data_IF_058280067343
#
_entry.id   IF_058280067343
#
_cell.length_a   1.000
_cell.length_b   1.000
_cell.length_c   1.000
_cell.angle_alpha   90.00
_cell.angle_beta   90.00
_cell.angle_gamma   90.00
#
_symmetry.space_group_name_H-M   'P 1'
#
loop_
_entity.id
_entity.type
_entity.pdbx_description
1 polymer ?
#
# COMPACT_ATOMS: atom_id res chain seq x y z
N UNK A 1 29.27 -18.35 -0.77
CA UNK A 1 29.03 -17.26 -1.48
C UNK A 1 29.05 -17.13 -2.70
N UNK A 2 30.14 -18.17 -3.29
CA UNK A 2 30.09 -18.02 -5.31
C UNK A 2 28.51 -17.76 -5.68
N UNK A 3 27.67 -19.00 -5.39
CA UNK A 3 26.50 -18.81 -5.62
C UNK A 3 25.79 -17.14 -5.77
N UNK A 4 26.12 -16.54 -4.69
CA UNK A 4 25.29 -15.00 -4.72
C UNK A 4 25.84 -14.21 -5.77
N UNK A 5 27.55 -14.25 -6.50
CA UNK A 5 27.85 -13.26 -7.08
C UNK A 5 27.73 -14.00 -8.30
N UNK A 6 26.86 -14.95 -8.55
CA UNK A 6 26.50 -15.52 -10.04
C UNK A 6 25.72 -15.41 -10.59
N UNK A 7 24.96 -14.30 -9.66
CA UNK A 7 22.80 -13.95 -9.81
C UNK A 7 23.25 -12.81 -9.03
N UNK A 8 23.89 -11.55 -8.90
CA UNK A 8 23.84 -10.64 -8.38
C UNK A 8 25.28 -9.96 -8.62
N UNK A 9 25.55 -8.50 -9.16
CA UNK A 9 26.71 -7.81 -9.18
C UNK A 9 26.80 -7.45 -7.70
N UNK A 10 26.20 -6.81 -6.88
CA UNK A 10 26.56 -6.31 -5.39
C UNK A 10 25.34 -6.37 -4.91
N UNK A 11 25.45 -5.46 -3.69
CA UNK A 11 24.14 -5.79 -2.71
C UNK A 11 22.86 -4.96 -2.84
N UNK A 12 23.21 -3.64 -3.84
CA UNK A 12 22.32 -3.13 -4.28
C UNK A 12 21.74 -3.35 -5.31
N UNK A 13 22.52 -4.07 -6.35
CA UNK A 13 21.20 -4.74 -7.48
C UNK A 13 20.52 -5.61 -6.79
N UNK A 14 20.73 -6.81 -5.19
CA UNK A 14 19.96 -7.16 -4.94
C UNK A 14 18.81 -6.64 -4.31
N UNK A 15 18.98 -5.59 -3.34
CA UNK A 15 18.52 -4.69 -3.11
C UNK A 15 17.32 -4.02 -3.80
N UNK A 16 17.77 -3.55 -5.42
CA UNK A 16 16.51 -3.12 -5.91
C UNK A 16 15.87 -4.20 -6.94
N UNK A 17 16.22 -5.66 -7.10
CA UNK A 17 15.69 -6.25 -7.15
C UNK A 17 14.56 -7.08 -6.22
N UNK A 18 14.76 -7.13 -4.77
CA UNK A 18 13.51 -6.94 -4.01
C UNK A 18 12.73 -5.96 -3.65
N UNK A 19 13.27 -4.95 -4.24
CA UNK A 19 11.87 -3.76 -4.29
C UNK A 19 10.75 -3.20 -5.37
N UNK A 20 12.03 -4.13 -6.53
CA UNK A 20 10.44 -4.65 -8.09
C UNK A 20 9.34 -5.58 -7.58
N UNK A 21 10.46 -6.89 -7.08
CA UNK A 21 9.43 -8.20 -6.44
C UNK A 21 8.45 -7.35 -5.85
N UNK A 22 8.75 -7.03 -4.66
CA UNK A 22 7.51 -5.79 -3.84
C UNK A 22 6.56 -5.16 -4.33
N UNK A 23 7.01 -4.35 -5.39
CA UNK A 23 6.18 -3.62 -6.53
C UNK A 23 5.62 -4.33 -7.30
N UNK A 24 5.57 -5.80 -7.37
CA UNK A 24 4.95 -6.42 -8.20
C UNK A 24 4.37 -7.25 -7.48
N UNK A 25 4.63 -7.89 -6.23
CA UNK A 25 3.54 -7.67 -4.99
C UNK A 25 2.43 -7.28 -4.32
N UNK A 26 2.85 -5.47 -4.55
CA UNK A 26 1.47 -5.10 -4.37
C UNK A 26 0.75 -4.71 -5.80
N UNK A 27 1.18 -4.97 -6.75
CA UNK A 27 0.48 -4.79 -8.07
C UNK A 27 -0.48 -5.96 -7.87
N UNK A 28 -0.67 -7.19 -7.80
CA UNK A 28 -0.81 -8.59 -7.40
C UNK A 28 -1.77 -8.61 -6.42
N UNK A 29 -1.30 -7.68 -5.24
CA UNK A 29 -2.57 -7.51 -3.93
C UNK A 29 -3.64 -7.13 -4.32
N UNK A 30 -3.71 -5.83 -5.38
CA UNK A 30 -4.23 -4.67 -5.69
C UNK A 30 -5.64 -5.59 -6.49
N UNK A 31 -5.13 -6.42 -7.52
CA UNK A 31 -6.06 -6.94 -8.22
C UNK A 31 -6.64 -8.10 -7.32
N UNK A 32 -6.25 -8.81 -6.23
CA UNK A 32 -7.09 -9.89 -5.43
C UNK A 32 -8.07 -8.73 -4.58
N UNK A 33 -7.50 -7.83 -4.38
CA UNK A 33 -8.26 -7.06 -3.05
C UNK A 33 -9.73 -6.24 -4.43
N UNK A 34 -9.24 -6.04 -5.66
CA UNK A 34 -10.82 -5.69 -6.42
C UNK A 34 -11.72 -6.88 -6.81
N UNK A 35 -11.02 -8.12 -7.12
CA UNK A 35 -11.65 -9.12 -7.58
C UNK A 35 -12.45 -9.61 -5.96
N UNK A 36 -11.70 -9.72 -4.89
CA UNK A 36 -12.80 -9.88 -4.11
C UNK A 36 -13.78 -8.89 -3.78
N UNK A 37 -13.43 -7.53 -3.60
CA UNK A 37 -14.87 -6.76 -3.41
C UNK A 37 -15.66 -6.73 -4.47
N UNK A 38 -15.41 -6.82 -5.79
CA UNK A 38 -16.77 -7.32 -6.97
C UNK A 38 -17.74 -8.47 -6.30
N UNK A 39 -17.15 -9.59 -5.92
CA UNK A 39 -17.84 -10.12 -5.10
C UNK A 39 -18.59 -10.16 -4.06
N UNK A 40 -18.70 -9.04 -3.65
CA UNK A 40 -19.53 -8.27 -2.60
C UNK A 40 -18.47 -8.41 -1.20
N UNK A 41 -19.08 -7.52 -0.20
CA UNK A 41 -18.56 -6.83 0.93
C UNK A 41 -18.05 -5.28 0.90
N UNK A 42 -17.62 -4.92 2.03
CA UNK A 42 -16.75 -3.73 2.26
C UNK A 42 -15.67 -3.51 1.56
N UNK A 43 -15.28 -2.95 0.37
CA UNK A 43 -13.99 -2.72 -0.47
C UNK A 43 -12.81 -2.49 1.13
N UNK A 44 -13.29 -1.53 1.59
CA UNK A 44 -12.00 -0.66 2.95
C UNK A 44 -11.74 -2.61 3.80
N UNK A 45 -12.82 -2.97 4.00
CA UNK A 45 -12.48 -4.60 4.98
C UNK A 45 -11.73 -5.42 3.75
N UNK A 46 -11.90 -5.72 2.54
CA UNK A 46 -11.45 -6.41 2.15
C UNK A 46 -9.78 -6.15 1.89
N UNK A 47 -9.56 -5.04 1.37
CA UNK A 47 -8.25 -4.26 0.84
C UNK A 47 -7.62 -4.53 2.26
N UNK A 48 -7.85 -4.62 3.40
CA UNK A 48 -7.14 -4.42 4.60
C UNK A 48 -6.98 -6.14 4.99
N UNK A 49 -7.78 -6.70 5.01
CA UNK A 49 -7.35 -8.70 5.03
C UNK A 49 -6.92 -8.93 4.31
N UNK A 50 -6.75 -8.34 2.96
CA UNK A 50 -5.99 -8.31 1.70
C UNK A 50 -4.52 -8.29 2.02
N UNK A 51 -4.19 -7.10 2.31
CA UNK A 51 -2.95 -6.44 2.51
C UNK A 51 -2.56 -7.09 3.75
N UNK A 52 -3.04 -7.52 4.88
CA UNK A 52 -2.46 -8.18 5.93
C UNK A 52 -2.02 -9.84 5.50
N UNK A 53 -3.04 -10.44 4.79
CA UNK A 53 -2.58 -11.92 4.21
C UNK A 53 -1.31 -11.85 3.62
N UNK A 54 -1.36 -10.90 2.53
CA UNK A 54 -0.15 -10.73 1.64
C UNK A 54 0.87 -9.90 2.04
N UNK A 55 1.18 -9.31 3.61
CA UNK A 55 2.10 -8.83 4.45
C UNK A 55 2.83 -10.45 4.92
N UNK A 56 1.59 -11.00 5.42
CA UNK A 56 2.06 -12.33 6.41
C UNK A 56 2.89 -13.24 5.61
N UNK A 57 2.63 -13.42 4.28
CA UNK A 57 3.22 -14.23 3.23
C UNK A 57 4.39 -14.12 2.50
N UNK A 58 4.39 -12.31 2.97
CA UNK A 58 5.94 -12.01 2.20
C UNK A 58 6.84 -10.75 3.49
N UNK A 59 6.74 -11.22 4.44
CA UNK A 59 7.14 -10.08 5.35
C UNK A 59 8.78 -9.86 5.22
N UNK A 60 9.47 -10.56 4.36
CA UNK A 60 11.01 -9.86 3.74
C UNK A 60 10.80 -8.91 3.07
N UNK A 61 10.06 -8.93 1.76
CA UNK A 61 9.93 -8.26 0.79
C UNK A 61 9.17 -6.87 1.59
N UNK A 62 8.36 -6.81 2.37
CA UNK A 62 7.96 -5.90 3.07
C UNK A 62 8.44 -5.18 4.05
N UNK A 63 9.51 -5.93 4.96
CA UNK A 63 10.12 -4.91 5.66
C UNK A 63 11.49 -4.41 4.54
N UNK A 64 11.68 -4.71 3.57
CA UNK A 64 12.73 -3.72 2.46
C UNK A 64 12.21 -2.46 1.95
N UNK A 65 10.47 -2.59 1.70
CA UNK A 65 9.45 -1.67 1.06
C UNK A 65 9.38 -0.53 2.38
N UNK A 66 9.53 -0.90 3.41
CA UNK A 66 8.67 -0.57 4.70
C UNK A 66 10.39 0.38 5.73
N UNK A 67 11.02 0.06 5.22
CA UNK A 67 12.31 0.39 6.22
C UNK A 67 13.27 1.20 5.10
N UNK A 68 13.31 0.87 3.83
CA UNK A 68 14.21 1.08 2.86
C UNK A 68 13.51 2.61 2.67
N UNK A 69 12.14 2.87 2.72
CA UNK A 69 11.17 4.08 2.38
C UNK A 69 12.61 5.46 3.72
N UNK A 70 13.19 4.92 4.30
CA UNK A 70 14.04 6.32 5.39
C UNK A 70 15.31 5.52 5.53
N UNK A 71 15.83 5.05 4.47
CA UNK A 71 17.05 3.90 4.52
C UNK A 71 18.03 4.99 4.04
N UNK A 72 19.58 4.69 3.92
CA UNK A 72 20.57 5.52 4.16
C UNK A 72 20.67 5.31 2.13
N UNK A 73 20.30 4.14 1.50
CA UNK A 73 20.82 3.73 0.09
C UNK A 73 19.46 5.46 -1.09
N UNK A 74 20.47 6.32 -1.45
CA UNK A 74 19.29 6.83 -2.22
C UNK A 74 18.57 6.01 -3.08
N UNK A 75 19.60 5.41 -4.00
CA UNK A 75 18.76 4.49 -4.89
C UNK A 75 17.50 3.44 -4.70
N UNK A 76 17.47 2.90 -3.49
CA UNK A 76 16.83 2.17 -2.53
C UNK A 76 15.46 3.25 -2.46
N UNK A 77 16.04 4.44 -2.09
CA UNK A 77 14.56 5.45 -1.23
C UNK A 77 13.84 6.10 -2.67
N UNK A 78 14.63 6.04 -3.77
CA UNK A 78 13.79 6.20 -5.27
C UNK A 78 13.07 5.40 -5.64
N UNK A 79 13.76 4.11 -5.70
CA UNK A 79 13.12 3.00 -5.89
C UNK A 79 11.43 2.40 -5.31
N UNK A 80 12.01 2.45 -4.09
CA UNK A 80 10.75 2.18 -3.02
C UNK A 80 9.21 3.67 -3.49
N UNK A 81 10.28 4.86 -3.58
CA UNK A 81 9.14 6.18 -3.67
C UNK A 81 8.72 5.53 -5.37
N UNK A 82 9.17 5.42 -5.88
CA UNK A 82 8.43 5.10 -7.72
C UNK A 82 7.31 4.42 -7.46
N UNK A 83 7.30 3.07 -6.47
CA UNK A 83 6.27 2.00 -6.35
C UNK A 83 4.89 2.50 -5.70
N UNK A 84 5.42 2.98 -4.81
CA UNK A 84 4.60 4.01 -3.70
C UNK A 84 3.62 4.98 -4.43
N UNK A 85 4.47 5.99 -5.37
CA UNK A 85 3.73 6.38 -6.37
C UNK A 85 2.47 6.09 -7.29
N UNK A 86 3.40 4.95 -7.44
CA UNK A 86 2.34 3.84 -8.87
C UNK A 86 0.64 3.37 -8.14
N UNK A 87 1.15 3.13 -6.90
CA UNK A 87 -0.14 2.40 -5.95
C UNK A 87 -0.66 3.74 -5.59
N UNK A 88 -0.51 5.13 -5.59
CA UNK A 88 -0.88 5.85 -4.82
C UNK A 88 -2.00 6.42 -6.09
N UNK A 89 -1.71 6.34 -7.84
CA UNK A 89 -1.96 6.87 -8.60
C UNK A 89 -3.01 5.88 -9.52
N UNK A 90 -2.27 4.52 -8.98
CA UNK A 90 -3.83 3.36 -9.20
C UNK A 90 -5.03 3.88 -8.19
N UNK A 91 -4.67 4.14 -7.25
CA UNK A 91 -5.74 4.24 -6.32
C UNK A 91 -6.64 5.43 -6.49
N UNK A 92 -5.76 6.67 -6.82
CA UNK A 92 -6.58 7.56 -7.20
C UNK A 92 -7.56 7.56 -8.11
N UNK A 93 -6.85 6.93 -9.26
CA UNK A 93 -7.60 6.76 -10.38
C UNK A 93 -9.07 6.02 -10.45
N UNK A 94 -8.71 4.71 -9.75
CA UNK A 94 -9.86 3.89 -9.28
C UNK A 94 -10.89 5.08 -8.19
N UNK A 95 -10.70 5.70 -7.23
CA UNK A 95 -11.89 6.39 -6.64
C UNK A 95 -12.23 7.71 -7.59
N UNK A 96 -11.47 8.10 -8.65
CA UNK A 96 -11.56 8.84 -9.63
C UNK A 96 -13.06 8.32 -10.35
N UNK A 97 -12.48 7.17 -10.91
CA UNK A 97 -13.87 6.43 -11.68
C UNK A 97 -14.97 6.12 -11.19
N UNK A 98 -14.89 5.18 -9.76
CA UNK A 98 -15.56 4.51 -8.74
C UNK A 98 -17.01 5.71 -7.64
N UNK A 99 -16.13 6.78 -7.57
CA UNK A 99 -16.58 7.58 -6.61
C UNK A 99 -16.93 9.21 -7.20
N UNK A 100 -16.17 8.91 -8.16
CA UNK A 100 -16.80 10.33 -9.10
C UNK A 100 -15.93 11.87 -8.40
N UNK A 101 -14.95 11.57 -7.69
CA UNK A 101 -14.00 11.93 -7.20
C UNK A 101 -13.66 13.33 -8.00
N UNK A 102 -12.96 14.41 -7.21
CA UNK A 102 -12.11 15.56 -8.70
C UNK A 102 -10.73 15.06 -8.45
N UNK A 103 -10.15 14.99 -9.47
CA UNK A 103 -8.62 14.51 -9.46
C UNK A 103 -7.83 15.21 -8.24
N UNK A 104 -7.85 16.31 -7.69
CA UNK A 104 -7.23 16.62 -6.62
C UNK A 104 -7.69 15.83 -5.20
N UNK A 105 -8.91 15.39 -5.17
CA UNK A 105 -9.96 14.85 -3.80
C UNK A 105 -8.73 13.52 -3.73
N UNK A 106 -9.40 13.00 -5.16
CA UNK A 106 -9.01 11.74 -5.40
C UNK A 106 -7.59 11.33 -5.24
N UNK A 107 -6.39 12.27 -5.95
CA UNK A 107 -4.96 12.66 -5.17
C UNK A 107 -5.12 12.60 -3.71
N UNK A 108 -5.11 13.35 -2.88
CA UNK A 108 -5.39 13.05 -1.69
C UNK A 108 -5.93 12.67 -0.69
N UNK A 109 -6.88 11.91 -1.18
CA UNK A 109 -7.70 10.47 -0.43
C UNK A 109 -6.72 9.78 -0.77
N UNK A 110 -6.40 9.37 -1.66
CA UNK A 110 -5.18 8.19 -1.85
C UNK A 110 -3.81 8.11 -1.37
N UNK A 111 -3.29 8.93 -1.39
CA UNK A 111 -2.28 9.39 -0.55
C UNK A 111 -2.17 9.32 0.71
N UNK A 112 -3.50 10.01 1.59
CA UNK A 112 -3.69 9.75 2.78
C UNK A 112 -4.05 8.28 3.54
N UNK A 113 -4.68 7.31 2.52
CA UNK A 113 -5.07 5.69 2.49
C UNK A 113 -4.11 4.96 2.20
N UNK A 114 -2.90 5.07 1.10
CA UNK A 114 -1.25 4.58 1.54
C UNK A 114 -0.57 5.09 2.35
N UNK A 115 -0.81 5.95 2.74
CA UNK A 115 0.25 6.44 4.14
C UNK A 115 -0.03 5.84 5.44
N UNK A 116 -1.54 5.86 5.56
CA UNK A 116 -2.11 4.95 6.82
C UNK A 116 -1.78 3.51 6.34
N UNK A 117 -2.06 2.65 5.69
CA UNK A 117 -1.38 1.52 5.10
C UNK A 117 -0.03 1.54 5.09
N UNK A 118 0.55 1.79 4.64
CA UNK A 118 1.77 1.10 5.40
C UNK A 118 2.28 1.57 6.52
N UNK A 119 2.15 2.41 6.77
CA UNK A 119 2.47 2.85 8.35
C UNK A 119 2.12 1.64 9.30
N UNK A 120 0.97 1.10 8.93
CA UNK A 120 0.33 -0.40 10.23
C UNK A 120 0.91 -1.35 9.54
N UNK A 121 1.48 -1.42 8.47
CA UNK A 121 2.08 -2.45 7.56
C UNK A 121 3.07 -2.55 8.45
N UNK A 122 4.02 -1.80 8.53
CA UNK A 122 5.22 -1.70 9.45
C UNK A 122 5.60 -1.96 10.95
N UNK A 123 3.91 -1.50 11.85
CA UNK A 123 3.79 -1.99 12.38
C UNK A 123 3.08 -2.99 12.95
N UNK A 124 3.03 -3.75 11.86
CA UNK A 124 1.88 -4.84 11.81
C UNK A 124 3.91 -5.98 11.86
N UNK A 125 5.01 -5.65 11.70
CA UNK A 125 5.83 -6.24 10.96
C UNK A 125 6.62 -6.86 12.35
N UNK A 126 6.32 -6.12 13.17
CA UNK A 126 7.10 -6.36 14.43
C UNK A 126 5.99 -6.43 15.37
N UNK A 127 4.43 -6.90 15.33
CA UNK A 127 3.51 -7.60 15.99
C UNK A 127 3.40 -8.74 16.23
N UNK A 128 3.26 -9.50 17.05
CA UNK A 128 2.69 -10.44 17.52
C UNK A 128 1.30 -10.75 16.36
N UNK A 129 1.23 -11.89 15.84
CA UNK A 129 -0.23 -12.14 15.11
C UNK A 129 -1.36 -11.89 15.64
N UNK A 130 -1.71 -12.13 17.14
CA UNK A 130 -2.59 -12.14 17.45
C UNK A 130 -3.47 -10.82 17.67
N UNK A 131 -2.21 -9.74 17.96
CA UNK A 131 -2.31 -8.55 17.96
C UNK A 131 -2.89 -7.68 16.67
N UNK A 132 -2.40 -8.45 16.05
CA UNK A 132 -2.45 -7.68 14.36
C UNK A 132 -3.67 -7.89 13.81
N UNK A 133 -5.06 -8.11 14.63
CA UNK A 133 -6.28 -7.96 14.38
C UNK A 133 -6.59 -6.80 14.91
N UNK A 134 -6.48 -6.43 15.86
CA UNK A 134 -6.76 -5.10 16.71
C UNK A 134 -6.38 -3.99 16.03
N UNK A 135 -4.94 -4.25 15.33
CA UNK A 135 -4.34 -3.53 14.71
C UNK A 135 -5.08 -3.43 12.88
N UNK A 136 -5.82 -4.04 12.41
CA UNK A 136 -6.40 -3.81 10.83
C UNK A 136 -7.62 -3.76 11.35
N UNK A 137 -8.25 -3.87 12.43
CA UNK A 137 -9.64 -3.11 12.99
C UNK A 137 -9.58 -1.69 13.32
N UNK A 138 -8.72 -1.44 13.54
CA UNK A 138 -8.50 0.15 13.63
C UNK A 138 -7.61 0.97 12.53
N UNK A 139 -6.82 0.27 11.24
CA UNK A 139 -6.83 0.70 10.65
C UNK A 139 -8.27 0.60 9.50
N UNK A 140 -8.70 -0.35 9.60
CA UNK A 140 -10.73 -0.20 8.60
C UNK A 140 -11.48 1.04 9.01
N UNK A 141 -11.27 1.70 10.26
CA UNK A 141 -12.02 2.66 10.87
C UNK A 141 -11.09 4.02 10.54
N UNK A 142 -10.00 3.88 10.29
CA UNK A 142 -9.16 4.97 9.66
C UNK A 142 -9.55 5.33 8.38
N UNK A 143 -9.01 4.26 7.87
CA UNK A 143 -9.45 4.32 6.30
C UNK A 143 -11.24 4.88 6.03
N UNK A 144 -11.93 4.12 6.92
CA UNK A 144 -13.77 4.65 6.85
C UNK A 144 -13.78 6.27 6.91
N UNK A 145 -12.85 6.45 7.97
CA UNK A 145 -12.97 8.60 8.19
C UNK A 145 -12.36 9.43 7.16
N UNK A 146 -10.91 8.38 6.36
CA UNK A 146 -10.31 9.42 5.17
C UNK A 146 -11.78 9.44 3.68
N UNK A 147 -11.92 8.22 3.70
CA UNK A 147 -12.97 8.14 2.94
C UNK A 147 -14.23 8.92 3.10
N UNK A 148 -14.75 9.06 3.95
CA UNK A 148 -16.38 9.57 4.19
C UNK A 148 -15.81 11.29 4.53
N UNK A 149 -14.50 11.57 4.83
CA UNK A 149 -14.12 12.97 5.18
C UNK A 149 -14.08 13.47 3.60
N UNK A 150 -13.03 12.52 2.26
CA UNK A 150 -13.31 12.71 1.35
C UNK A 150 -15.00 13.18 0.31
N UNK A 151 -15.59 12.07 0.74
CA UNK A 151 -16.86 12.36 0.22
C UNK A 151 -17.34 13.60 0.55
N UNK A 152 -17.71 14.19 2.22
CA UNK A 152 -18.14 15.13 2.44
C UNK A 152 -17.58 16.74 2.23
N UNK A 153 -16.44 16.47 1.52
CA UNK A 153 -15.45 17.50 0.86
C UNK A 153 -15.63 17.45 -0.54
N UNK A 154 -15.95 16.69 -1.17
CA UNK A 154 -16.78 16.37 -2.91
C UNK A 154 -17.74 17.33 -2.37
N UNK A 155 -18.96 16.90 -2.33
CA UNK A 155 -20.52 17.45 -1.89
C UNK A 155 -20.32 19.09 -1.45
N UNK A 156 -19.42 19.62 -0.91
CA UNK A 156 -19.16 21.19 -1.30
C UNK A 156 -18.52 21.86 -2.24
N UNK A 157 -18.10 20.82 -2.98
CA UNK A 157 -17.27 21.59 -3.90
C UNK A 157 -18.46 21.56 -4.86
N UNK A 158 -19.42 20.77 -5.30
CA UNK A 158 -20.64 20.60 -6.48
C UNK A 158 -21.57 21.64 -6.29
N UNK A 159 -21.54 22.12 -4.64
CA UNK A 159 -22.71 23.00 -4.35
C UNK A 159 -22.13 24.57 -4.28
N UNK A 160 -21.08 24.67 -4.51
CA UNK A 160 -20.33 26.20 -4.65
C UNK A 160 -20.62 26.70 -6.18
#
# INVERSE_FOLDING_TARGET
>A
PTSFYRHFKDMNELGLTMVDEGGLTLRQMMRKGRQRAEAGGSVIRISVDTFMEVLDSNPNVFRILLHERSGTSAAFRAAVAREIEHFISELAHYTEAKAGRTPLLARAQAEALVTLVFNAGASALDMKRADRKILADQLVMQLRMVAKGAEALQHKVEHR
#
